data_IF_652111810797
#
_entry.id   IF_652111810797
#
_cell.length_a   1.000
_cell.length_b   1.000
_cell.length_c   1.000
_cell.angle_alpha   90.00
_cell.angle_beta   90.00
_cell.angle_gamma   90.00
#
_symmetry.space_group_name_H-M   'P 1'
#
loop_
_entity.id
_entity.type
_entity.pdbx_description
1 polymer ?
#
# COMPACT_ATOMS: atom_id res chain seq x y z
N UNK A 1 -3.39 4.93 -8.34
CA UNK A 1 -3.49 5.22 -6.73
C UNK A 1 -2.51 6.76 -7.06
N UNK A 2 -2.83 7.90 -6.63
CA UNK A 2 -1.63 8.83 -6.95
C UNK A 2 -0.45 8.91 -5.19
N UNK A 3 0.93 9.60 -5.82
CA UNK A 3 1.40 9.71 -4.50
C UNK A 3 1.47 10.68 -4.42
N UNK A 4 1.36 10.97 -3.07
CA UNK A 4 1.91 11.69 -1.60
C UNK A 4 0.11 12.94 -1.87
N UNK A 5 -0.98 12.47 -2.09
CA UNK A 5 -2.26 12.74 -1.85
C UNK A 5 -2.85 12.78 -0.61
N UNK A 6 -2.23 12.80 0.71
CA UNK A 6 -2.45 12.76 1.51
C UNK A 6 -1.46 13.51 2.29
N UNK A 7 -2.34 14.07 3.35
CA UNK A 7 -0.86 15.20 4.39
C UNK A 7 -1.93 15.31 5.87
N UNK A 8 -1.48 14.71 7.19
CA UNK A 8 -1.97 14.69 8.61
C UNK A 8 -0.74 15.14 9.35
N UNK A 9 -1.39 16.13 10.37
CA UNK A 9 -0.22 16.27 11.28
C UNK A 9 -0.59 15.30 12.85
N UNK A 10 -1.42 14.53 12.44
CA UNK A 10 -2.29 13.11 13.65
C UNK A 10 -1.90 11.71 13.02
N UNK A 11 -1.88 10.67 12.92
CA UNK A 11 -2.02 9.67 12.14
C UNK A 11 -1.69 8.67 12.97
N UNK A 12 -3.00 7.36 12.87
CA UNK A 12 -2.70 6.57 13.16
C UNK A 12 -3.04 5.36 12.04
N UNK A 13 -1.97 4.29 12.22
CA UNK A 13 -2.10 3.17 11.22
C UNK A 13 -2.36 1.83 11.42
N UNK A 14 -2.94 0.96 10.46
CA UNK A 14 -3.12 -0.42 10.79
C UNK A 14 -2.32 -0.92 9.39
N UNK A 15 -1.38 -1.95 9.71
CA UNK A 15 -1.38 -2.99 8.70
C UNK A 15 -0.97 -4.35 9.06
N UNK A 16 -1.68 -5.20 8.74
CA UNK A 16 -1.79 -6.69 8.86
C UNK A 16 -1.35 -7.24 7.41
N UNK A 17 -0.63 -7.92 7.88
CA UNK A 17 0.12 -9.10 6.45
C UNK A 17 0.18 -10.82 7.03
N UNK A 18 -0.65 -10.98 6.01
CA UNK A 18 -0.48 -12.77 6.42
C UNK A 18 0.46 -13.16 5.10
N UNK A 19 1.53 -14.07 5.52
CA UNK A 19 2.17 -14.61 4.47
C UNK A 19 2.33 -15.50 4.86
N UNK A 20 1.93 -17.05 3.48
CA UNK A 20 1.52 -17.97 3.02
C UNK A 20 3.03 -18.69 3.01
N UNK A 21 2.43 -19.89 3.82
CA UNK A 21 4.19 -21.12 3.19
C UNK A 21 4.42 -21.15 1.58
N UNK A 22 5.70 -20.71 1.33
CA UNK A 22 6.23 -20.41 0.31
C UNK A 22 5.96 -21.42 -0.62
N UNK A 23 5.47 -21.64 -1.95
CA UNK A 23 5.48 -22.66 -2.35
C UNK A 23 6.68 -23.10 -3.55
N UNK A 24 6.96 -24.73 -3.43
CA UNK A 24 8.34 -25.13 -3.54
C UNK A 24 8.06 -25.55 -4.99
N UNK A 25 9.01 -24.76 -5.97
CA UNK A 25 8.87 -25.02 -7.27
C UNK A 25 10.33 -25.65 -7.81
N UNK A 26 11.25 -25.03 -7.22
CA UNK A 26 12.90 -25.91 -7.56
C UNK A 26 13.36 -24.79 -5.99
N UNK A 27 15.26 -25.07 -5.96
CA UNK A 27 15.66 -24.61 -5.13
C UNK A 27 15.97 -23.25 -5.25
N UNK A 28 16.03 -22.52 -6.59
CA UNK A 28 15.77 -21.10 -6.67
C UNK A 28 15.10 -20.27 -6.97
N UNK A 29 13.83 -20.92 -7.09
CA UNK A 29 12.59 -20.58 -7.25
C UNK A 29 11.59 -20.91 -6.20
N UNK A 30 11.26 -20.12 -5.33
CA UNK A 30 10.03 -20.11 -4.34
C UNK A 30 9.36 -19.42 -3.95
N UNK A 31 8.20 -18.83 -4.62
CA UNK A 31 7.62 -17.24 -4.62
C UNK A 31 6.73 -17.63 -3.06
N UNK A 32 6.73 -16.34 -2.67
CA UNK A 32 6.19 -16.06 -1.00
C UNK A 32 4.84 -14.91 -1.90
N UNK A 33 3.47 -15.78 -1.46
CA UNK A 33 2.29 -14.49 -1.72
C UNK A 33 2.36 -14.47 0.12
N UNK A 34 1.89 -13.17 -0.44
CA UNK A 34 1.80 -12.11 0.90
C UNK A 34 0.21 -11.54 0.57
N UNK A 35 -0.90 -11.31 1.76
CA UNK A 35 -1.94 -10.70 1.72
C UNK A 35 -1.56 -9.49 3.09
N UNK A 36 -2.51 -8.44 2.46
CA UNK A 36 -1.78 -7.12 3.04
C UNK A 36 -2.99 -6.52 3.23
N UNK A 37 -3.87 -6.01 4.50
CA UNK A 37 -4.68 -4.81 4.46
C UNK A 37 -4.00 -3.80 5.54
N UNK A 38 -4.34 -2.77 4.87
CA UNK A 38 -3.76 -1.35 5.67
C UNK A 38 -5.03 -0.61 5.90
N UNK A 39 -4.89 0.17 6.66
CA UNK A 39 -5.83 0.97 7.07
C UNK A 39 -5.04 2.17 7.74
N UNK A 40 -5.77 3.38 7.17
CA UNK A 40 -5.10 4.42 8.37
C UNK A 40 -6.40 5.37 8.35
N UNK A 41 -5.86 6.43 9.32
CA UNK A 41 -7.24 7.64 9.67
C UNK A 41 -6.24 9.04 10.58
N UNK A 42 -6.29 9.37 9.81
CA UNK A 42 -5.74 11.11 10.48
C UNK A 42 -5.93 12.16 10.45
N UNK A 43 -5.94 13.46 10.79
CA UNK A 43 -6.08 15.06 10.78
C UNK A 43 -5.40 15.58 10.71
N UNK A 44 -5.94 16.89 9.92
CA UNK A 44 -4.78 18.24 9.86
C UNK A 44 -5.08 19.33 10.41
N UNK A 45 -4.53 19.91 11.49
CA UNK A 45 -4.45 21.29 11.82
C UNK A 45 -3.99 22.19 11.17
N UNK A 46 -4.74 23.50 10.50
CA UNK A 46 -4.47 24.46 9.84
C UNK A 46 -4.22 24.37 8.61
N UNK A 47 -4.81 23.53 7.39
CA UNK A 47 -4.45 22.83 6.77
C UNK A 47 -4.37 24.38 5.35
N UNK A 48 -4.89 25.63 5.67
CA UNK A 48 -4.67 27.00 5.11
C UNK A 48 -3.44 27.48 5.08
N UNK A 49 -2.52 27.00 6.33
CA UNK A 49 -1.24 27.54 6.39
C UNK A 49 -0.22 26.93 5.79
N UNK A 50 -0.62 26.03 4.82
CA UNK A 50 0.20 25.02 3.51
C UNK A 50 -0.52 25.68 2.24
N UNK A 51 0.20 26.80 1.54
CA UNK A 51 0.17 27.85 0.54
C UNK A 51 0.88 26.92 -0.99
N UNK A 52 -0.21 27.41 -1.98
CA UNK A 52 0.89 26.63 -2.88
C UNK A 52 0.84 25.06 -3.54
N UNK A 53 0.12 24.24 -2.24
CA UNK A 53 0.33 22.75 -2.92
C UNK A 53 -1.38 22.21 -2.33
N UNK A 54 -1.71 21.48 -3.34
CA UNK A 54 -3.16 20.71 -3.64
C UNK A 54 -2.75 19.67 -3.03
N UNK A 55 -3.70 19.44 -1.78
CA UNK A 55 -3.81 17.77 -0.93
C UNK A 55 -5.06 17.54 -0.47
N UNK A 56 -4.98 16.53 -0.13
CA UNK A 56 -6.16 15.77 0.56
C UNK A 56 -5.66 15.39 1.98
N UNK A 57 -6.98 16.17 2.62
CA UNK A 57 -6.09 15.34 4.63
C UNK A 57 -6.57 13.84 4.60
N UNK A 58 -6.34 12.67 5.71
CA UNK A 58 -7.34 11.14 6.45
C UNK A 58 -8.39 12.18 6.98
N UNK A 59 -9.34 12.43 6.94
CA UNK A 59 -10.28 13.19 8.16
C UNK A 59 -11.17 11.76 7.84
N UNK A 60 -10.90 10.73 6.77
CA UNK A 60 -12.05 9.82 6.84
C UNK A 60 -11.34 8.68 7.20
N UNK A 61 -12.33 7.28 7.08
CA UNK A 61 -11.07 5.86 6.96
C UNK A 61 -10.48 5.15 5.97
N UNK A 62 -9.07 5.38 6.04
CA UNK A 62 -8.48 4.91 4.31
C UNK A 62 -8.06 3.28 4.83
N UNK A 63 -8.79 2.76 3.57
CA UNK A 63 -8.64 1.19 3.21
C UNK A 63 -8.05 1.06 2.13
N UNK A 64 -7.37 -0.03 2.10
CA UNK A 64 -6.48 -0.55 0.80
C UNK A 64 -6.17 -2.41 1.59
N UNK A 65 -6.18 -3.01 0.10
CA UNK A 65 -6.15 -4.35 0.13
C UNK A 65 -4.86 -4.75 -0.85
N UNK A 66 -3.77 -5.45 -0.41
CA UNK A 66 -2.95 -5.85 -1.56
C UNK A 66 -2.66 -7.27 -1.71
N UNK A 67 -1.86 -7.63 -2.86
CA UNK A 67 -0.82 -8.95 -2.81
C UNK A 67 0.38 -8.27 -3.14
N UNK A 68 1.64 -8.99 -2.05
CA UNK A 68 2.47 -9.66 -2.89
C UNK A 68 2.99 -10.39 -3.37
N UNK A 69 3.64 -10.92 -4.33
CA UNK A 69 4.23 -11.96 -4.95
C UNK A 69 6.01 -12.08 -4.90
N UNK A 70 6.36 -12.12 -3.99
CA UNK A 70 7.99 -12.15 -2.99
C UNK A 70 8.90 -12.99 -4.03
N UNK A 71 10.25 -13.00 -3.52
CA UNK A 71 11.09 -14.23 -4.09
C UNK A 71 11.13 -14.34 -5.11
N UNK A 72 10.48 -13.91 -6.45
CA UNK A 72 10.25 -14.09 -8.00
C UNK A 72 11.59 -14.56 -8.36
N UNK A 73 12.80 -13.92 -8.65
CA UNK A 73 13.85 -14.26 -9.29
C UNK A 73 14.94 -13.28 -8.22
N UNK A 74 15.82 -13.75 -7.87
CA UNK A 74 17.25 -13.18 -6.45
C UNK A 74 16.41 -12.25 -6.05
N UNK A 75 15.28 -12.50 -4.99
CA UNK A 75 14.61 -11.65 -4.00
C UNK A 75 13.83 -10.71 -4.91
N UNK A 76 14.00 -9.95 -5.62
CA UNK A 76 12.74 -9.52 -6.37
C UNK A 76 11.08 -9.94 -6.14
N UNK A 77 10.45 -9.03 -6.02
CA UNK A 77 8.83 -9.34 -6.01
C UNK A 77 8.04 -8.54 -6.61
N UNK A 78 7.04 -8.71 -7.04
CA UNK A 78 5.38 -7.71 -7.46
C UNK A 78 5.23 -7.59 -6.35
N UNK A 79 4.13 -6.11 -6.42
CA UNK A 79 2.86 -5.96 -5.30
C UNK A 79 2.07 -5.06 -5.99
N UNK A 80 0.87 -5.53 -5.97
CA UNK A 80 -0.62 -4.80 -6.11
C UNK A 80 -0.91 -4.75 -4.86
N UNK A 81 -1.83 -3.27 -4.83
CA UNK A 81 -2.95 -3.28 -3.97
C UNK A 81 -3.83 -2.26 -4.62
N UNK A 82 -4.97 -2.18 -3.93
CA UNK A 82 -6.72 -2.03 -4.08
C UNK A 82 -7.28 -0.97 -3.03
N UNK A 83 -7.30 0.41 -3.61
CA UNK A 83 -7.95 1.13 -2.33
C UNK A 83 -9.76 0.55 -2.29
N UNK A 84 -10.48 1.22 -1.52
CA UNK A 84 -11.45 0.95 -1.71
C UNK A 84 -12.40 1.95 -0.54
N UNK A 85 -13.47 2.21 -0.25
CA UNK A 85 -14.28 3.21 1.15
C UNK A 85 -14.05 4.29 0.42
N UNK A 86 -13.76 5.40 1.53
CA UNK A 86 -14.38 6.92 1.89
C UNK A 86 -13.61 7.45 0.42
N UNK A 87 -12.29 7.08 0.02
CA UNK A 87 -11.50 7.30 -0.57
C UNK A 87 -11.40 6.76 -2.03
N UNK A 88 -12.33 6.43 -2.64
CA UNK A 88 -12.47 5.28 -3.65
C UNK A 88 -12.59 6.93 -4.89
N UNK A 89 -11.68 6.27 -5.87
CA UNK A 89 -11.67 7.62 -7.14
C UNK A 89 -13.12 6.94 -8.24
N UNK A 90 -13.73 7.51 -9.00
CA UNK A 90 -14.33 7.29 -10.59
C UNK A 90 -13.46 6.36 -11.14
N UNK A 91 -12.28 6.68 -11.70
CA UNK A 91 -11.86 5.32 -12.40
C UNK A 91 -11.26 4.53 -11.68
N UNK A 92 -11.27 3.04 -12.09
CA UNK A 92 -10.65 2.03 -11.30
C UNK A 92 -9.23 1.82 -11.32
N UNK A 93 -8.58 2.38 -12.74
CA UNK A 93 -7.48 1.90 -12.61
C UNK A 93 -6.57 3.05 -11.55
N UNK A 94 -6.77 4.39 -10.98
CA UNK A 94 -6.68 5.15 -9.86
C UNK A 94 -6.80 4.38 -8.84
N UNK A 95 -7.24 3.43 -8.41
CA UNK A 95 -7.59 2.39 -7.29
C UNK A 95 -6.19 1.87 -7.47
N UNK A 96 -6.12 1.10 -7.98
CA UNK A 96 -5.06 0.28 -7.90
C UNK A 96 -3.67 1.20 -7.87
N UNK A 97 -2.33 0.87 -6.83
CA UNK A 97 -1.11 0.57 -7.12
C UNK A 97 -0.31 -0.58 -7.61
N UNK A 98 0.88 -0.49 -8.40
CA UNK A 98 1.88 -0.94 -8.51
C UNK A 98 3.18 -1.37 -8.00
N UNK A 99 3.62 -1.66 -7.33
CA UNK A 99 5.18 -1.63 -6.84
C UNK A 99 6.30 -2.78 -6.76
N UNK A 100 7.44 -2.54 -7.05
CA UNK A 100 8.26 -3.38 -7.37
C UNK A 100 8.80 -3.88 -5.63
N UNK A 101 8.89 -4.86 -5.43
CA UNK A 101 9.65 -5.37 -4.21
C UNK A 101 10.69 -5.71 -4.26
N UNK A 102 11.73 -5.62 -3.29
CA UNK A 102 13.09 -6.68 -3.16
C UNK A 102 13.23 -6.79 -1.45
N UNK A 103 13.21 -8.41 -1.31
CA UNK A 103 13.09 -8.64 -0.12
C UNK A 103 14.86 -9.71 -0.26
N UNK A 104 15.79 -8.03 0.35
CA UNK A 104 17.40 -8.83 0.45
C UNK A 104 17.93 -9.65 1.74
N UNK A 105 18.37 -10.90 0.74
CA UNK A 105 18.75 -12.01 2.14
C UNK A 105 19.91 -11.75 2.56
N UNK A 106 20.19 -10.85 3.72
CA UNK A 106 21.50 -11.31 4.36
C UNK A 106 21.56 -12.21 5.26
#
# INVERSE_FOLDING_TARGET
MYFGEFFSDKLTTLQVKHSLRRFYFSRKFQPELVFITRHAWGDLKNPEDHLGVDFNTLDEFYSETGLELNRILFGFGLSVAYRYGFYYLPDFEDNISFKFTFKLKI
#
